data_IF_580287989095
#
_entry.id   IF_580287989095
#
_cell.length_a   1.000
_cell.length_b   1.000
_cell.length_c   1.000
_cell.angle_alpha   90.00
_cell.angle_beta   90.00
_cell.angle_gamma   90.00
#
_symmetry.space_group_name_H-M   'P 1'
#
loop_
_entity.id
_entity.type
_entity.pdbx_description
1 polymer ?
#
# COMPACT_ATOMS: atom_id res chain seq x y z
N UNK A 1 -10.36 -17.78 -6.97
CA UNK A 1 -10.93 -18.35 -5.45
C UNK A 1 -11.37 -17.44 -4.75
N UNK A 2 -9.65 -17.17 -3.77
CA UNK A 2 -10.07 -15.79 -3.21
C UNK A 2 -10.54 -14.48 -3.46
N UNK A 3 -10.39 -14.15 -4.38
CA UNK A 3 -10.69 -12.47 -4.92
C UNK A 3 -12.25 -12.77 -5.05
N UNK A 4 -12.87 -13.68 -5.78
CA UNK A 4 -14.23 -13.81 -5.80
C UNK A 4 -15.17 -13.88 -4.34
N UNK A 5 -14.45 -14.97 -3.43
CA UNK A 5 -15.28 -15.04 -2.50
C UNK A 5 -15.08 -13.63 -1.79
N UNK A 6 -14.04 -12.70 -1.36
CA UNK A 6 -14.30 -11.69 -0.84
C UNK A 6 -15.39 -10.69 -1.63
N UNK A 7 -15.28 -10.66 -3.15
CA UNK A 7 -15.85 -9.69 -3.37
C UNK A 7 -17.76 -10.11 -3.58
N UNK A 8 -17.92 -11.17 -3.17
CA UNK A 8 -19.15 -11.76 -3.19
C UNK A 8 -19.52 -11.28 -1.28
N UNK A 9 -18.55 -11.09 -0.36
CA UNK A 9 -18.73 -10.85 0.94
C UNK A 9 -18.75 -8.94 0.93
N UNK A 10 -18.06 -8.18 0.30
CA UNK A 10 -18.11 -7.10 0.74
C UNK A 10 -18.03 -6.40 -0.55
N UNK A 11 -18.36 -7.03 -1.63
CA UNK A 11 -18.18 -6.07 -2.92
C UNK A 11 -17.10 -5.82 -3.57
N UNK A 12 -17.35 -4.93 -4.69
CA UNK A 12 -16.17 -4.91 -5.40
C UNK A 12 -16.46 -2.87 -5.43
N UNK A 13 -15.19 -2.71 -5.44
CA UNK A 13 -14.40 -0.83 -5.77
C UNK A 13 -13.76 -1.00 -6.70
N UNK A 14 -13.40 0.42 -7.37
CA UNK A 14 -12.59 0.80 -8.82
C UNK A 14 -11.31 0.16 -8.03
N UNK A 15 -10.45 -0.46 -9.46
CA UNK A 15 -9.23 -1.28 -8.88
C UNK A 15 -8.26 0.03 -9.05
N UNK A 16 -6.83 -0.50 -9.05
CA UNK A 16 -5.56 0.28 -9.49
C UNK A 16 -5.51 1.13 -8.78
N UNK A 17 -5.75 1.55 -7.75
CA UNK A 17 -5.66 2.28 -6.02
C UNK A 17 -6.52 3.52 -6.50
N UNK A 18 -7.32 3.37 -7.23
CA UNK A 18 -8.72 4.67 -7.80
C UNK A 18 -9.51 4.63 -6.35
N UNK A 19 -9.86 3.51 -5.43
CA UNK A 19 -10.73 3.58 -4.72
C UNK A 19 -10.07 4.29 -3.44
N UNK A 20 -8.80 4.51 -3.19
CA UNK A 20 -7.55 5.06 -2.05
C UNK A 20 -8.09 6.73 -2.54
N UNK A 21 -8.17 7.17 -3.39
CA UNK A 21 -8.58 8.52 -3.60
C UNK A 21 -9.48 8.91 -3.85
N UNK A 22 -10.58 7.85 -4.22
CA UNK A 22 -11.96 8.46 -3.72
C UNK A 22 -12.43 8.61 -2.18
N UNK A 23 -11.51 7.76 -1.42
CA UNK A 23 -11.65 8.05 0.35
C UNK A 23 -10.88 9.75 0.39
N UNK A 24 -10.16 9.48 -0.31
CA UNK A 24 -9.48 11.18 0.43
C UNK A 24 -10.09 12.44 0.68
N UNK A 25 -11.05 12.63 -0.16
CA UNK A 25 -12.16 13.68 0.93
C UNK A 25 -12.80 13.57 1.62
N UNK A 26 -12.75 12.07 2.22
CA UNK A 26 -13.03 12.05 3.49
C UNK A 26 -12.38 12.46 4.44
N UNK A 27 -11.10 11.80 4.68
CA UNK A 27 -9.97 12.49 5.41
C UNK A 27 -9.41 13.90 4.91
N UNK A 28 -9.80 14.51 3.62
CA UNK A 28 -9.30 16.04 4.30
C UNK A 28 -10.53 16.60 4.75
N UNK A 29 -11.91 16.26 4.98
CA UNK A 29 -12.89 16.73 5.81
C UNK A 29 -12.55 16.83 6.95
N UNK A 30 -11.63 15.51 7.67
CA UNK A 30 -11.21 15.22 8.72
C UNK A 30 -10.05 16.22 9.25
N UNK A 31 -9.21 16.43 8.79
CA UNK A 31 -7.84 17.69 9.00
C UNK A 31 -7.75 18.94 9.71
N UNK A 32 -9.48 19.29 9.34
CA UNK A 32 -8.97 20.76 9.88
C UNK A 32 -9.96 20.40 11.42
N UNK A 33 -10.46 19.24 11.85
CA UNK A 33 -11.20 19.03 13.06
C UNK A 33 -9.88 18.28 14.12
N UNK A 34 -8.32 18.35 13.56
CA UNK A 34 -7.62 17.88 14.33
C UNK A 34 -6.25 18.83 14.54
N UNK A 35 -5.64 19.07 16.00
CA UNK A 35 -4.55 19.76 15.82
C UNK A 35 -3.33 19.00 16.00
N UNK A 36 -2.30 19.88 16.03
CA UNK A 36 -0.98 19.03 16.46
C UNK A 36 -0.73 18.13 15.85
N UNK A 37 -0.02 16.73 16.42
CA UNK A 37 0.08 15.33 15.88
C UNK A 37 -1.03 14.93 15.10
N UNK A 38 -1.99 15.04 15.82
CA UNK A 38 -2.59 14.00 14.74
C UNK A 38 -3.33 14.51 13.55
N UNK A 39 -3.49 16.02 13.75
CA UNK A 39 -3.33 16.60 12.48
C UNK A 39 -2.21 16.23 11.31
N UNK A 40 -0.92 15.81 11.75
CA UNK A 40 -0.09 15.98 11.17
C UNK A 40 0.03 14.47 10.98
N UNK A 41 -0.52 13.64 11.13
CA UNK A 41 -0.71 11.85 11.49
C UNK A 41 -1.85 11.86 10.05
N UNK A 42 -2.82 12.75 10.01
CA UNK A 42 -3.70 12.79 9.08
C UNK A 42 -3.27 13.12 7.72
N UNK A 43 -2.61 14.00 7.63
CA UNK A 43 -1.54 14.61 6.48
C UNK A 43 -1.07 13.61 5.99
N UNK A 44 -0.36 12.88 6.86
CA UNK A 44 0.87 11.30 6.04
C UNK A 44 -0.44 10.92 5.39
N UNK A 45 -1.23 10.19 5.84
CA UNK A 45 -2.52 9.15 5.81
C UNK A 45 -2.84 9.85 4.48
N UNK A 46 -3.40 11.02 4.02
CA UNK A 46 -3.99 12.08 3.03
C UNK A 46 -3.03 11.91 1.64
N UNK A 47 -1.52 11.64 2.21
CA UNK A 47 -0.21 11.39 1.33
C UNK A 47 -0.57 10.25 0.84
N UNK A 48 -0.33 9.51 1.70
CA UNK A 48 -0.11 7.94 1.44
C UNK A 48 -0.91 6.88 0.45
N UNK A 49 -2.31 7.42 0.21
CA UNK A 49 -3.56 6.94 0.01
C UNK A 49 -3.33 7.33 -2.40
N UNK A 50 -2.07 8.56 -2.10
CA UNK A 50 -2.17 8.63 -3.79
C UNK A 50 -0.90 7.38 -4.26
N UNK A 51 -0.29 6.84 -2.89
CA UNK A 51 1.25 5.98 -3.25
C UNK A 51 0.84 5.47 -4.24
N UNK A 52 -0.12 4.25 -4.27
CA UNK A 52 -0.80 2.94 -5.28
C UNK A 52 -0.94 3.44 -6.61
N UNK A 53 -1.64 4.36 -6.81
CA UNK A 53 -1.76 4.87 -7.85
C UNK A 53 -0.78 5.22 -9.20
N UNK A 54 0.19 6.15 -8.06
CA UNK A 54 1.44 6.61 -8.58
C UNK A 54 2.75 5.63 -8.97
N UNK A 55 2.98 4.46 -7.81
CA UNK A 55 3.75 3.56 -8.38
C UNK A 55 3.43 2.36 -9.13
N UNK A 56 2.09 2.18 -9.95
CA UNK A 56 1.59 1.89 -10.56
C UNK A 56 2.05 2.46 -12.02
N UNK A 57 1.51 3.23 -12.22
CA UNK A 57 1.84 4.43 -13.31
C UNK A 57 3.39 4.45 -13.38
N UNK A 58 4.38 4.77 -12.29
CA UNK A 58 5.71 4.67 -12.59
C UNK A 58 6.28 3.32 -13.01
N UNK A 59 5.66 2.44 -12.52
CA UNK A 59 6.01 0.68 -13.42
C UNK A 59 5.06 0.84 -14.56
N UNK A 60 4.37 1.63 -15.00
CA UNK A 60 4.21 1.72 -16.53
C UNK A 60 5.18 2.30 -17.55
N UNK A 61 6.01 3.42 -16.51
CA UNK A 61 7.09 3.98 -17.31
C UNK A 61 6.83 5.86 -17.53
N UNK A 62 5.71 5.62 -16.90
CA UNK A 62 5.16 7.36 -17.14
C UNK A 62 4.56 8.16 -15.63
N UNK A 63 4.40 9.39 -16.10
CA UNK A 63 4.65 10.55 -15.20
C UNK A 63 3.41 10.16 -14.05
N UNK A 64 3.37 9.50 -12.96
CA UNK A 64 2.56 9.14 -12.02
C UNK A 64 1.94 10.88 -11.35
N UNK A 65 2.92 12.07 -11.59
CA UNK A 65 2.43 13.17 -10.81
C UNK A 65 1.03 13.78 -11.67
N UNK A 66 1.20 13.83 -12.93
CA UNK A 66 0.00 14.12 -13.97
C UNK A 66 -1.08 13.71 -13.76
N UNK A 67 -0.71 12.18 -13.94
CA UNK A 67 -1.98 11.10 -14.01
C UNK A 67 -2.74 11.73 -12.74
N UNK A 68 -2.36 11.26 -11.76
CA UNK A 68 -3.00 11.67 -10.26
C UNK A 68 -3.57 12.81 -10.04
N UNK A 69 -3.00 14.35 -10.65
CA UNK A 69 -3.96 15.46 -10.77
C UNK A 69 -5.04 15.13 -11.33
N UNK A 70 -4.76 14.42 -13.10
CA UNK A 70 -5.74 14.56 -13.73
C UNK A 70 -7.17 13.69 -13.81
N UNK A 71 -6.85 12.36 -12.48
CA UNK A 71 -7.70 11.94 -12.12
C UNK A 71 -8.22 12.36 -10.86
N UNK A 72 -7.77 13.43 -9.80
CA UNK A 72 -8.18 14.31 -8.84
C UNK A 72 -9.22 14.73 -9.55
N UNK A 73 -8.81 15.80 -10.21
CA UNK A 73 -9.22 16.89 -11.34
C UNK A 73 -11.16 16.35 -11.92
N UNK A 74 -11.22 15.18 -12.00
CA UNK A 74 -12.34 14.25 -12.72
C UNK A 74 -13.35 14.56 -11.86
N UNK A 75 -13.13 14.80 -10.50
CA UNK A 75 -14.08 14.79 -9.30
C UNK A 75 -15.18 13.68 -9.62
N UNK A 76 -15.08 12.38 -10.47
CA UNK A 76 -15.99 11.36 -10.77
C UNK A 76 -15.28 10.36 -9.96
N UNK A 77 -16.52 9.66 -9.12
CA UNK A 77 -15.91 8.42 -8.20
C UNK A 77 -15.77 7.16 -9.53
N UNK A 78 -14.54 6.59 -9.30
CA UNK A 78 -14.49 5.37 -9.85
C UNK A 78 -13.71 5.73 -11.59
N UNK A 79 -13.20 6.89 -11.67
CA UNK A 79 -12.99 7.46 -12.49
C UNK A 79 -10.92 7.58 -12.08
N UNK A 80 -10.08 6.66 -13.38
CA UNK A 80 -8.94 6.25 -13.00
C UNK A 80 -8.27 6.24 -14.26
N UNK A 81 -6.93 5.60 -14.32
CA UNK A 81 -5.98 5.42 -15.39
C UNK A 81 -5.93 4.03 -15.49
N UNK A 82 -6.28 3.39 -16.89
CA UNK A 82 -5.42 1.84 -17.11
C UNK A 82 -4.30 2.01 -17.68
N UNK A 83 -3.35 1.79 -16.91
CA UNK A 83 -2.08 1.45 -17.23
C UNK A 83 -1.58 0.16 -18.38
N UNK A 84 -2.32 -0.32 -18.62
CA UNK A 84 -2.46 -1.49 -19.68
C UNK A 84 -2.45 -0.52 -20.89
N UNK A 85 -3.72 0.15 -20.96
CA UNK A 85 -3.99 0.66 -22.30
C UNK A 85 -3.21 2.33 -22.31
N UNK A 86 -3.13 2.39 -21.69
CA UNK A 86 -2.47 4.29 -21.07
C UNK A 86 -3.67 5.12 -21.47
N UNK A 87 -4.54 4.61 -20.87
CA UNK A 87 -5.78 5.57 -21.08
C UNK A 87 -6.65 5.83 -19.91
N UNK A 88 -7.40 7.26 -20.20
CA UNK A 88 -8.63 7.52 -18.81
C UNK A 88 -9.97 6.64 -18.94
N UNK A 89 -10.38 5.81 -17.93
CA UNK A 89 -11.43 5.06 -18.39
C UNK A 89 -12.05 5.20 -16.59
N UNK A 90 -13.71 4.83 -16.54
CA UNK A 90 -14.65 4.40 -15.73
C UNK A 90 -13.43 2.92 -15.47
N UNK A 91 -13.25 2.74 -14.36
CA UNK A 91 -12.51 1.13 -13.63
C UNK A 91 -13.93 0.58 -13.47
N UNK A 92 -14.58 0.20 -13.04
CA UNK A 92 -15.37 -0.70 -12.95
C UNK A 92 -15.71 -0.97 -14.83
N UNK A 93 -16.73 0.00 -15.19
CA UNK A 93 -16.87 -0.75 -16.33
C UNK A 93 -15.63 -1.29 -17.29
N UNK A 94 -14.67 -0.66 -17.00
CA UNK A 94 -13.46 -1.94 -18.06
C UNK A 94 -13.52 -2.35 -17.16
N UNK A 95 -13.41 -3.66 -16.12
CA UNK A 95 -13.18 -4.54 -15.32
C UNK A 95 -11.80 -4.34 -14.29
N UNK A 96 -11.39 -2.85 -14.14
CA UNK A 96 -10.53 -2.71 -13.41
C UNK A 96 -11.24 -2.57 -12.03
N UNK A 97 -11.16 -3.46 -11.28
CA UNK A 97 -11.80 -3.60 -10.12
C UNK A 97 -11.20 -4.86 -9.11
N UNK A 98 -11.18 -4.29 -7.68
CA UNK A 98 -10.67 -4.64 -6.08
C UNK A 98 -11.77 -5.13 -5.40
N UNK A 99 -11.83 -6.38 -4.75
CA UNK A 99 -12.51 -6.68 -3.62
C UNK A 99 -12.03 -5.59 -2.40
N UNK A 100 -14.21 -4.65 -2.30
CA UNK A 100 -13.57 -4.11 -0.90
C UNK A 100 -12.76 -4.20 0.20
N UNK A 101 -12.46 -5.89 0.42
CA UNK A 101 -12.19 -6.43 1.49
C UNK A 101 -10.76 -6.16 1.20
N UNK A 102 -10.18 -6.44 0.36
CA UNK A 102 -8.84 -6.19 0.25
C UNK A 102 -8.11 -4.93 -0.02
N UNK A 103 -8.98 -3.46 -0.53
CA UNK A 103 -8.22 -2.53 -0.70
C UNK A 103 -8.31 -2.23 1.26
N UNK A 104 -9.32 -2.32 1.40
CA UNK A 104 -9.31 -2.14 3.35
C UNK A 104 -8.73 -2.75 4.43
N UNK A 105 -8.12 -4.07 4.01
CA UNK A 105 -7.85 -4.77 4.71
C UNK A 105 -5.87 -4.20 4.51
N UNK A 106 -5.83 -4.39 3.33
CA UNK A 106 -4.38 -3.40 2.95
C UNK A 106 -4.53 -2.45 3.64
N UNK A 107 -4.91 -1.45 3.43
CA UNK A 107 -4.60 0.29 4.27
C UNK A 107 -4.46 -0.48 6.20
N UNK A 108 -5.64 -0.82 6.52
CA UNK A 108 -5.27 -1.26 8.15
C UNK A 108 -4.28 -1.76 8.54
N UNK A 109 -4.05 -3.04 7.52
CA UNK A 109 -2.55 -3.85 8.01
C UNK A 109 -0.96 -2.69 7.91
N UNK A 110 -1.38 -2.04 6.53
CA UNK A 110 -0.09 -0.88 6.46
C UNK A 110 0.10 0.16 7.51
N UNK A 111 -1.20 0.59 7.68
CA UNK A 111 -1.70 1.63 9.17
C UNK A 111 -1.01 1.04 10.51
N UNK A 112 -1.48 -0.75 10.28
CA UNK A 112 -1.18 -1.21 12.13
C UNK A 112 0.75 -1.69 12.20
N UNK A 113 1.43 -1.93 10.87
CA UNK A 113 2.61 -2.52 10.99
C UNK A 113 3.19 -0.64 10.72
N UNK A 114 2.37 0.54 10.33
CA UNK A 114 3.43 1.78 10.12
C UNK A 114 3.52 2.11 11.63
N UNK A 115 2.66 2.05 12.11
CA UNK A 115 2.22 2.63 13.69
C UNK A 115 2.73 1.96 14.61
N UNK A 116 3.02 0.11 14.64
CA UNK A 116 4.20 -0.63 15.42
C UNK A 116 5.55 -0.04 14.89
N UNK A 117 6.03 0.11 14.10
CA UNK A 117 7.33 0.79 14.05
C UNK A 117 7.72 1.93 14.35
N UNK A 118 6.88 3.00 14.06
CA UNK A 118 7.13 4.30 14.69
C UNK A 118 6.83 4.57 16.36
N UNK A 119 6.65 3.82 16.86
CA UNK A 119 6.08 3.82 18.36
C UNK A 119 7.62 2.18 18.93
N UNK A 120 8.26 1.77 17.72
CA UNK A 120 9.11 0.92 18.24
C UNK A 120 10.50 1.74 18.62
N UNK A 121 10.69 1.96 20.42
CA UNK A 121 11.98 2.69 20.37
C UNK A 121 13.25 1.77 20.06
N UNK A 122 13.02 0.42 20.40
CA UNK A 122 14.56 -0.51 20.55
C UNK A 122 14.24 -2.16 19.51
N UNK A 123 15.39 -2.04 19.08
CA UNK A 123 15.21 -3.78 18.51
C UNK A 123 16.61 -4.86 19.25
N UNK A 124 16.11 -5.79 19.69
CA UNK A 124 17.25 -7.11 19.99
C UNK A 124 17.07 -7.47 19.05
N UNK A 125 18.31 -8.15 18.35
CA UNK A 125 18.64 -9.05 17.65
C UNK A 125 19.38 -10.24 17.91
N UNK A 126 19.40 -11.46 17.98
CA UNK A 126 20.68 -12.28 17.73
C UNK A 126 21.63 -11.72 16.91
N UNK A 127 23.17 -12.61 17.66
CA UNK A 127 23.86 -12.33 16.78
C UNK A 127 24.69 -13.74 16.15
N UNK A 128 24.41 -13.46 14.81
CA UNK A 128 24.90 -14.70 14.13
C UNK A 128 26.31 -15.69 15.03
N UNK A 129 25.90 -16.48 15.25
CA UNK A 129 27.20 -17.53 15.63
C UNK A 129 28.01 -17.66 14.05
N UNK A 130 28.92 -17.53 14.08
CA UNK A 130 30.10 -17.88 13.37
C UNK A 130 30.18 -19.89 13.82
N UNK A 131 29.79 -20.42 12.96
CA UNK A 131 29.77 -22.23 12.68
C UNK A 131 30.82 -22.22 13.24
N UNK A 132 31.19 -22.85 14.42
CA UNK A 132 32.77 -23.52 14.72
C UNK A 132 32.54 -24.60 14.02
N UNK A 133 33.37 -24.38 12.50
CA UNK A 133 33.59 -25.16 11.89
C UNK A 133 34.19 -26.66 12.94
N UNK A 134 33.26 -27.96 12.46
CA UNK A 134 33.79 -29.32 13.47
C UNK A 134 35.54 -29.11 13.54
N UNK A 135 36.17 -29.13 15.03
CA UNK A 135 37.19 -30.04 15.20
C UNK A 135 37.59 -30.50 14.49
N UNK A 136 38.61 -30.84 13.07
CA UNK A 136 39.19 -31.43 12.25
C UNK A 136 39.44 -32.64 13.37
N UNK A 137 39.35 -33.65 13.49
CA UNK A 137 40.13 -35.02 14.14
C UNK A 137 41.44 -34.46 13.99
N UNK A 138 42.19 -34.23 15.34
CA UNK A 138 43.58 -34.51 15.03
C UNK A 138 44.23 -35.52 14.90
N UNK A 139 44.28 -36.13 13.79
CA UNK A 139 44.70 -37.39 13.80
C UNK A 139 46.01 -37.93 14.55
N UNK A 140 46.20 -39.11 15.06
CA UNK A 140 46.48 -39.54 15.94
C UNK A 140 47.80 -39.47 15.74
N UNK A 141 48.29 -39.24 16.94
CA UNK A 141 50.40 -39.51 17.16
C UNK A 141 49.80 -40.58 17.55
N UNK A 142 50.67 -41.71 16.45
CA UNK A 142 50.87 -43.15 17.06
C UNK A 142 51.89 -43.67 15.57
N UNK A 143 52.64 -43.97 16.46
CA UNK A 143 53.96 -44.95 15.64
C UNK A 143 54.92 -44.71 14.58
#
# INVERSE_FOLDING_TARGET
>A
LAATKAAVEEGIVAGGGVALINAMPAVEKLVPELEGDEKTGALIVLRALEEPVRQIVINAGLEGSVILEEIKRSRKAGYGFDAYNETYVDMIPAGIVDPTKVTRSALQNAASVAAMVLTTESLVADIEEENQMPAMPQGGMGM
#
